data_IF_534599483260
#
_entry.id   IF_534599483260
#
_cell.length_a   1.000
_cell.length_b   1.000
_cell.length_c   1.000
_cell.angle_alpha   90.00
_cell.angle_beta   90.00
_cell.angle_gamma   90.00
#
_symmetry.space_group_name_H-M   'P 1'
#
loop_
_entity.id
_entity.type
_entity.pdbx_description
1 polymer ?
#
# COMPACT_ATOMS: atom_id res chain seq x y z
N UNK A 1 12.27 -18.25 -13.49
CA UNK A 1 12.95 -17.45 -13.22
C UNK A 1 11.85 -17.18 -11.69
N UNK A 2 12.41 -16.20 -10.88
CA UNK A 2 11.75 -15.12 -10.19
C UNK A 2 12.16 -14.33 -10.54
N UNK A 3 10.17 -13.58 -11.25
CA UNK A 3 10.71 -12.53 -11.78
C UNK A 3 10.65 -11.40 -10.54
N UNK A 4 11.11 -10.38 -10.99
CA UNK A 4 11.99 -8.96 -10.36
C UNK A 4 10.58 -8.04 -10.46
N UNK A 5 10.10 -8.11 -9.03
CA UNK A 5 8.65 -7.35 -9.63
C UNK A 5 9.49 -5.63 -9.14
N UNK A 6 8.97 -4.62 -9.62
CA UNK A 6 9.23 -3.31 -9.27
C UNK A 6 8.35 -2.03 -8.83
N UNK A 7 8.05 -2.29 -8.03
CA UNK A 7 6.58 -1.14 -7.71
C UNK A 7 7.67 0.20 -7.30
N UNK A 8 7.17 1.20 -8.44
CA UNK A 8 8.01 2.70 -7.90
C UNK A 8 7.17 3.73 -7.52
N UNK A 9 7.48 4.32 -6.27
CA UNK A 9 6.60 5.47 -6.34
C UNK A 9 7.21 6.52 -7.53
N UNK A 10 6.23 7.15 -8.38
CA UNK A 10 6.50 8.13 -9.59
C UNK A 10 6.31 9.49 -9.00
N UNK A 11 4.87 9.37 -8.24
CA UNK A 11 4.20 10.74 -7.72
C UNK A 11 3.59 10.66 -6.45
N UNK A 12 3.57 12.00 -5.87
CA UNK A 12 2.95 12.08 -4.75
C UNK A 12 2.53 13.55 -4.49
N UNK A 13 1.50 13.87 -4.14
CA UNK A 13 0.63 15.10 -4.00
C UNK A 13 0.93 16.12 -3.15
N UNK A 14 0.47 17.30 -2.15
CA UNK A 14 0.79 17.96 -1.32
C UNK A 14 0.32 17.18 -0.26
N UNK A 15 0.97 17.27 1.33
CA UNK A 15 0.52 16.41 2.17
C UNK A 15 0.73 15.12 1.45
N UNK A 16 0.77 14.49 0.89
CA UNK A 16 0.85 12.74 0.42
C UNK A 16 -0.52 11.97 0.57
N UNK A 17 -1.75 13.05 0.28
CA UNK A 17 -2.87 12.24 -0.08
C UNK A 17 -3.27 11.49 -0.95
N UNK A 18 -2.41 11.60 -1.93
CA UNK A 18 -2.49 10.58 -3.30
C UNK A 18 -0.82 10.16 -3.73
N UNK A 19 -1.10 9.53 -4.05
CA UNK A 19 0.60 8.51 -4.08
C UNK A 19 0.54 7.74 -5.41
N UNK A 20 1.48 7.92 -6.12
CA UNK A 20 1.12 7.36 -7.54
C UNK A 20 2.03 6.18 -7.36
N UNK A 21 1.78 5.13 -8.13
CA UNK A 21 3.22 3.55 -8.34
C UNK A 21 2.90 3.41 -9.51
N UNK A 22 4.18 2.91 -9.72
CA UNK A 22 4.69 2.86 -11.18
C UNK A 22 4.95 1.14 -11.14
N UNK A 23 3.97 0.17 -12.25
CA UNK A 23 4.93 -1.18 -12.19
C UNK A 23 6.45 -1.00 -13.30
N UNK A 24 7.05 -1.09 -12.53
CA UNK A 24 8.41 -1.19 -13.83
C UNK A 24 8.78 -2.49 -13.84
N UNK A 25 8.09 -3.73 -13.23
CA UNK A 25 8.26 -5.22 -13.39
C UNK A 25 8.75 -5.29 -15.12
N UNK A 26 9.68 -6.24 -15.38
CA UNK A 26 10.46 -7.01 -16.37
C UNK A 26 9.86 -7.90 -16.91
N UNK A 27 8.95 -7.61 -18.05
CA UNK A 27 8.27 -8.99 -18.00
C UNK A 27 8.20 -9.33 -19.24
N UNK A 28 8.64 -11.21 -19.54
CA UNK A 28 9.00 -11.48 -21.14
C UNK A 28 10.07 -12.43 -21.06
N UNK A 29 10.67 -12.75 -22.06
CA UNK A 29 11.95 -13.93 -22.32
C UNK A 29 11.24 -15.43 -21.40
N UNK A 30 11.94 -15.71 -19.93
CA UNK A 30 11.72 -17.32 -19.63
C UNK A 30 10.43 -16.80 -18.32
N UNK A 31 9.68 -15.47 -17.93
CA UNK A 31 9.33 -15.30 -17.41
C UNK A 31 7.50 -15.10 -18.45
N UNK A 32 6.31 -14.76 -17.83
CA UNK A 32 5.11 -14.15 -18.34
C UNK A 32 4.94 -13.13 -18.83
N UNK A 33 4.87 -12.63 -20.25
CA UNK A 33 4.58 -11.63 -20.51
C UNK A 33 3.53 -10.41 -19.74
N UNK A 34 3.55 -9.28 -19.74
CA UNK A 34 2.41 -8.64 -19.02
C UNK A 34 0.97 -8.99 -19.61
N UNK A 35 0.92 -9.11 -20.76
CA UNK A 35 -0.44 -9.69 -20.95
C UNK A 35 -0.95 -11.04 -20.75
N UNK A 36 -0.42 -11.62 -20.13
CA UNK A 36 -0.63 -12.88 -19.97
C UNK A 36 -0.95 -12.92 -18.26
N UNK A 37 -0.96 -12.15 -17.44
CA UNK A 37 -1.11 -11.94 -16.02
C UNK A 37 -1.66 -10.81 -15.98
N UNK A 38 -2.52 -10.88 -14.58
CA UNK A 38 -3.59 -9.68 -14.00
C UNK A 38 -2.57 -9.48 -12.82
N UNK A 39 -2.45 -8.05 -12.46
CA UNK A 39 -1.52 -7.57 -11.24
C UNK A 39 -3.22 -7.12 -10.98
N UNK A 40 -2.95 -6.93 -9.61
CA UNK A 40 -3.77 -6.95 -8.64
C UNK A 40 -3.24 -6.43 -7.07
N UNK A 41 -3.23 -4.76 -6.76
CA UNK A 41 -3.03 -4.61 -5.71
C UNK A 41 -3.89 -3.88 -4.90
N UNK A 42 -3.43 -3.90 -3.38
CA UNK A 42 -4.70 -3.67 -2.82
C UNK A 42 -3.49 -2.75 -1.85
N UNK A 43 -4.59 -1.87 -0.82
CA UNK A 43 -3.36 -0.98 0.39
C UNK A 43 -4.54 -0.16 1.19
N UNK A 44 -3.81 -0.83 1.91
CA UNK A 44 -4.22 -0.71 3.13
C UNK A 44 -3.45 0.68 4.59
N UNK A 45 -4.14 1.13 5.25
CA UNK A 45 -3.16 1.97 6.57
C UNK A 45 -3.42 0.85 7.83
N UNK A 46 -2.19 0.23 8.12
CA UNK A 46 -1.94 -0.77 8.94
C UNK A 46 -2.14 -0.16 10.43
N UNK A 47 -2.73 -0.64 11.64
CA UNK A 47 -2.71 0.17 12.80
C UNK A 47 -1.93 -0.88 13.45
N UNK A 48 -1.97 -0.29 14.75
CA UNK A 48 -0.97 -0.81 15.57
C UNK A 48 -2.18 -2.36 16.07
N UNK A 49 -1.02 -3.36 16.46
CA UNK A 49 -1.41 -4.43 17.22
C UNK A 49 -2.98 -4.78 17.52
N UNK A 50 -4.13 -5.57 17.10
CA UNK A 50 -5.47 -5.46 17.83
C UNK A 50 -6.23 -4.59 17.08
N UNK A 51 -5.68 -3.53 16.23
CA UNK A 51 -6.59 -2.56 15.35
C UNK A 51 -6.99 -3.09 14.12
N UNK A 52 -7.95 -2.75 13.67
CA UNK A 52 -8.25 -3.27 12.60
C UNK A 52 -7.36 -2.64 11.48
N UNK A 53 -6.95 -3.45 10.39
CA UNK A 53 -6.14 -1.81 9.14
C UNK A 53 -7.20 -1.37 8.24
N UNK A 54 -7.00 -0.71 8.11
CA UNK A 54 -7.86 0.34 7.40
C UNK A 54 -7.78 0.59 5.54
N UNK A 55 -8.86 -0.31 4.86
CA UNK A 55 -8.46 -0.09 3.33
C UNK A 55 -8.41 1.61 3.05
N UNK A 56 -7.45 1.44 1.88
CA UNK A 56 -7.30 2.62 1.08
C UNK A 56 -7.84 2.30 -0.32
N UNK A 57 -8.46 3.39 -0.67
CA UNK A 57 -8.70 3.75 -1.91
C UNK A 57 -7.68 3.73 -2.73
N UNK A 58 -7.54 2.78 -3.79
CA UNK A 58 -7.09 2.92 -5.47
C UNK A 58 -8.00 2.56 -6.30
N UNK A 59 -6.86 3.30 -7.14
CA UNK A 59 -7.45 3.51 -8.40
C UNK A 59 -6.50 3.37 -9.74
N UNK A 60 -6.67 2.09 -10.40
CA UNK A 60 -5.90 2.34 -11.64
C UNK A 60 -6.07 3.13 -13.00
N UNK A 61 -4.92 3.32 -14.07
CA UNK A 61 -5.25 4.38 -15.20
C UNK A 61 -6.77 3.98 -15.62
N UNK A 62 -6.51 2.59 -16.08
CA UNK A 62 -8.10 2.18 -16.00
C UNK A 62 -9.17 1.32 -15.47
N UNK A 63 -8.87 0.75 -14.46
CA UNK A 63 -9.05 -0.31 -13.47
C UNK A 63 -9.16 -1.87 -14.26
N UNK A 64 -8.53 -2.02 -15.22
CA UNK A 64 -8.51 -3.31 -15.82
C UNK A 64 -7.11 -3.61 -15.07
N UNK A 65 -7.31 -5.07 -13.94
CA UNK A 65 -5.91 -5.99 -13.71
C UNK A 65 -5.15 -6.38 -15.21
N UNK A 66 -5.60 -6.35 -16.04
CA UNK A 66 -5.16 -7.38 -16.83
C UNK A 66 -3.99 -5.71 -18.14
N UNK A 67 -4.41 -4.36 -17.68
CA UNK A 67 -3.41 -3.75 -18.57
C UNK A 67 -3.32 -2.74 -17.66
N UNK A 68 -3.70 -2.54 -16.43
CA UNK A 68 -2.97 -1.23 -15.69
C UNK A 68 -1.46 -1.35 -15.05
N UNK A 69 -0.71 -0.42 -15.39
CA UNK A 69 0.70 -0.07 -15.03
C UNK A 69 1.13 0.79 -14.43
N UNK A 70 0.16 1.67 -13.53
CA UNK A 70 -0.32 2.75 -12.52
C UNK A 70 -1.34 2.29 -11.95
N UNK A 71 -0.84 2.67 -10.34
CA UNK A 71 -1.98 3.08 -9.40
C UNK A 71 -1.92 3.83 -8.57
N UNK A 72 -2.68 4.57 -8.69
CA UNK A 72 -3.33 5.77 -7.33
C UNK A 72 -3.94 5.42 -6.18
N UNK A 73 -2.99 5.33 -5.12
CA UNK A 73 -3.82 5.51 -3.57
C UNK A 73 -3.36 6.58 -3.13
N UNK A 74 -5.08 6.68 -2.38
CA UNK A 74 -5.59 7.78 -1.58
C UNK A 74 -5.28 7.75 -0.25
N UNK A 75 -4.57 8.77 0.36
CA UNK A 75 -4.86 7.97 2.27
C UNK A 75 -4.81 9.88 2.88
N UNK A 76 -5.84 9.57 4.09
CA UNK A 76 -5.77 11.17 4.80
C UNK A 76 -5.37 10.76 5.57
N UNK A 77 -4.44 9.77 6.20
CA UNK A 77 -3.35 9.67 7.23
C UNK A 77 -1.92 9.38 6.88
N UNK A 78 -1.46 10.00 8.25
CA UNK A 78 0.49 9.53 7.59
C UNK A 78 0.77 8.30 8.79
N UNK A 79 1.68 7.69 8.84
CA UNK A 79 1.65 6.31 9.30
C UNK A 79 2.01 5.61 8.59
N UNK A 80 2.14 4.06 8.96
CA UNK A 80 2.47 2.75 8.36
C UNK A 80 1.42 2.24 7.61
N UNK A 81 1.45 2.00 5.85
CA UNK A 81 0.83 1.88 5.38
C UNK A 81 1.52 0.54 4.24
N UNK A 82 0.79 -0.45 3.76
CA UNK A 82 1.11 -1.71 3.22
C UNK A 82 0.69 -1.64 2.20
N UNK A 83 1.32 -2.06 1.30
CA UNK A 83 0.79 -2.20 -0.60
C UNK A 83 0.98 -3.92 -0.82
N UNK A 84 0.13 -5.04 -0.81
CA UNK A 84 0.32 -6.35 -1.48
C UNK A 84 -0.24 -5.97 -2.79
N UNK A 85 1.22 -6.89 -3.78
CA UNK A 85 1.05 -6.81 -4.79
C UNK A 85 0.86 -8.58 -5.25
N UNK A 86 -0.15 -8.75 -6.15
CA UNK A 86 -0.35 -10.14 -6.43
C UNK A 86 -0.56 -10.26 -8.23
N UNK A 87 0.54 -10.90 -8.72
CA UNK A 87 0.68 -10.93 -10.17
C UNK A 87 0.33 -12.35 -10.70
N UNK A 88 -0.76 -12.87 -10.73
CA UNK A 88 -1.94 -13.88 -10.48
C UNK A 88 -2.07 -14.37 -12.71
N UNK A 89 -2.07 -15.03 -13.22
CA UNK A 89 -1.82 -15.57 -14.50
C UNK A 89 -3.40 -15.51 -15.04
N UNK A 90 -3.58 -15.30 -16.33
CA UNK A 90 -4.98 -15.23 -16.72
C UNK A 90 -4.83 -16.32 -17.48
N UNK A 91 -6.18 -16.76 -17.35
CA UNK A 91 -6.53 -17.95 -18.35
C UNK A 91 -6.21 -18.06 -19.58
N UNK A 92 -5.78 -19.45 -20.15
CA UNK A 92 -5.65 -19.22 -21.06
C UNK A 92 -6.38 -20.15 -22.18
N UNK A 93 -7.08 -21.12 -21.50
CA UNK A 93 -7.84 -22.11 -22.11
C UNK A 93 -6.58 -23.50 -22.89
N UNK A 94 -5.40 -23.07 -22.75
CA UNK A 94 -4.35 -24.31 -23.29
C UNK A 94 -3.86 -25.09 -22.00
N UNK A 95 -3.41 -24.17 -21.16
CA UNK A 95 -2.81 -24.88 -19.85
C UNK A 95 -3.40 -25.94 -18.94
N UNK A 96 -2.48 -26.84 -18.49
CA UNK A 96 -2.84 -27.83 -17.00
C UNK A 96 -2.57 -26.77 -16.23
N UNK A 97 -4.41 -27.37 -15.08
CA UNK A 97 -3.81 -26.50 -13.66
C UNK A 97 -3.90 -27.78 -12.89
N UNK A 98 -3.35 -27.79 -11.87
CA UNK A 98 -3.12 -28.63 -10.93
C UNK A 98 -4.33 -28.07 -9.83
N UNK A 99 -4.49 -28.89 -8.82
CA UNK A 99 -5.69 -27.96 -7.58
C UNK A 99 -4.45 -27.11 -7.14
N UNK A 100 -5.47 -26.30 -6.27
CA UNK A 100 -5.10 -24.91 -5.50
C UNK A 100 -4.53 -23.65 -6.31
N UNK A 101 -4.39 -24.24 -7.73
CA UNK A 101 -3.86 -22.89 -8.64
C UNK A 101 -4.66 -21.76 -8.99
N UNK A 102 -4.54 -20.57 -8.84
CA UNK A 102 -5.71 -19.79 -9.06
C UNK A 102 -5.17 -19.26 -9.88
N UNK A 103 -6.63 -18.48 -11.42
CA UNK A 103 -6.23 -17.87 -12.24
C UNK A 103 -7.15 -16.48 -12.13
N UNK A 104 -6.64 -15.27 -13.23
CA UNK A 104 -7.76 -14.31 -13.64
C UNK A 104 -8.25 -14.87 -14.76
N UNK A 105 -9.98 -14.27 -14.77
CA UNK A 105 -10.81 -14.73 -15.88
C UNK A 105 -11.87 -13.65 -16.15
N UNK A 106 -12.23 -13.29 -16.95
CA UNK A 106 -13.17 -12.56 -16.92
C UNK A 106 -13.79 -11.53 -15.72
N UNK A 107 -12.87 -10.83 -15.66
CA UNK A 107 -13.08 -10.24 -13.83
C UNK A 107 -12.87 -10.72 -12.30
N UNK A 108 -12.79 -11.72 -12.40
CA UNK A 108 -12.64 -12.57 -11.23
C UNK A 108 -11.64 -13.78 -11.13
N UNK A 109 -11.27 -13.71 -9.88
CA UNK A 109 -10.52 -14.74 -9.21
C UNK A 109 -11.25 -16.03 -9.17
N UNK A 110 -10.33 -17.87 -9.66
CA UNK A 110 -10.48 -18.44 -10.23
C UNK A 110 -9.61 -19.38 -9.06
N UNK A 111 -9.98 -20.34 -8.51
CA UNK A 111 -9.18 -21.60 -7.71
C UNK A 111 -9.51 -22.80 -8.13
N UNK A 112 -8.66 -23.60 -9.04
CA UNK A 112 -9.08 -25.00 -9.27
C UNK A 112 -9.19 -25.96 -8.05
N UNK A 113 -9.87 -26.81 -8.11
CA UNK A 113 -10.46 -27.78 -7.31
C UNK A 113 -9.63 -29.09 -7.46
N UNK A 114 -9.58 -29.42 -9.11
CA UNK A 114 -9.16 -30.75 -9.36
C UNK A 114 -8.53 -30.41 -10.57
N UNK A 115 -7.70 -31.38 -10.81
CA UNK A 115 -6.35 -31.16 -12.06
C UNK A 115 -7.88 -30.61 -13.22
N UNK A 116 -7.34 -30.34 -14.19
CA UNK A 116 -8.66 -29.40 -15.27
C UNK A 116 -7.57 -28.87 -16.29
N UNK A 117 -7.93 -29.00 -17.96
CA UNK A 117 -7.44 -28.77 -18.57
C UNK A 117 -8.42 -28.82 -19.76
N UNK A 118 -8.42 -27.34 -20.81
CA UNK A 118 -9.23 -26.87 -20.90
C UNK A 118 -10.84 -26.35 -20.49
N UNK A 119 -11.03 -26.49 -19.57
CA UNK A 119 -11.84 -26.47 -18.55
C UNK A 119 -11.84 -24.98 -18.05
N UNK A 120 -13.24 -24.55 -18.54
CA UNK A 120 -12.97 -22.84 -18.56
C UNK A 120 -13.71 -22.59 -17.14
N UNK A 121 -13.21 -21.76 -16.50
CA UNK A 121 -14.03 -21.16 -14.91
C UNK A 121 -14.86 -20.51 -15.07
N UNK A 122 -15.98 -20.75 -14.15
CA UNK A 122 -17.44 -20.31 -14.38
C UNK A 122 -18.36 -21.42 -15.21
N UNK A 123 -17.63 -22.32 -15.88
CA UNK A 123 -18.55 -23.09 -16.68
C UNK A 123 -18.70 -24.51 -15.43
N UNK A 124 -17.78 -25.06 -14.96
CA UNK A 124 -17.87 -26.43 -14.24
C UNK A 124 -17.28 -26.04 -12.84
N UNK A 125 -18.15 -26.10 -11.65
CA UNK A 125 -17.96 -25.56 -10.08
C UNK A 125 -17.37 -27.39 -10.00
N UNK A 126 -17.15 -27.73 -10.34
CA UNK A 126 -16.41 -29.53 -9.93
C UNK A 126 -15.12 -28.83 -10.24
N UNK A 127 -14.53 -28.02 -11.19
CA UNK A 127 -13.15 -27.73 -11.32
C UNK A 127 -13.00 -26.40 -10.80
N UNK A 128 -13.75 -25.38 -10.84
CA UNK A 128 -13.41 -23.94 -10.72
C UNK A 128 -14.33 -22.92 -9.52
N UNK A 129 -13.49 -23.17 -8.64
CA UNK A 129 -14.74 -21.53 -7.64
C UNK A 129 -14.33 -20.38 -7.81
N UNK A 130 -15.10 -19.74 -7.66
CA UNK A 130 -14.69 -18.17 -7.87
C UNK A 130 -14.30 -17.63 -6.31
N UNK A 131 -13.25 -16.79 -6.13
CA UNK A 131 -12.59 -16.28 -5.17
C UNK A 131 -12.44 -15.14 -5.47
N UNK A 132 -12.25 -14.33 -3.63
CA UNK A 132 -11.84 -13.10 -3.40
C UNK A 132 -10.47 -12.59 -2.66
N UNK A 133 -9.96 -12.00 -3.06
CA UNK A 133 -8.69 -11.53 -1.67
C UNK A 133 -9.40 -11.07 -0.12
N UNK A 134 -10.50 -10.58 -0.20
CA UNK A 134 -11.01 -10.32 1.00
C UNK A 134 -11.22 -11.58 2.04
N UNK A 135 -11.86 -12.81 1.35
CA UNK A 135 -12.15 -13.79 1.93
C UNK A 135 -10.93 -15.26 1.53
N UNK A 136 -10.65 -15.15 0.87
CA UNK A 136 -9.76 -16.15 0.53
C UNK A 136 -8.23 -16.06 0.13
N UNK A 137 -7.46 -15.11 1.06
CA UNK A 137 -6.27 -14.58 1.15
C UNK A 137 -5.06 -15.55 1.31
N UNK A 138 -5.72 -16.32 1.97
CA UNK A 138 -4.68 -17.44 2.34
C UNK A 138 -4.14 -18.50 1.50
N UNK A 139 -5.72 -18.84 0.81
CA UNK A 139 -5.12 -19.66 -0.52
C UNK A 139 -4.63 -19.28 -1.74
N UNK A 140 -5.19 -17.65 -1.78
CA UNK A 140 -4.69 -17.47 -3.25
C UNK A 140 -3.21 -17.11 -3.10
N UNK A 141 -2.67 -16.31 -1.64
CA UNK A 141 -0.97 -16.13 -1.42
C UNK A 141 -0.38 -17.45 -1.32
N UNK A 142 -1.12 -18.82 -1.04
CA UNK A 142 -0.52 -20.28 -0.90
C UNK A 142 -0.34 -21.19 -2.22
N UNK A 143 -0.92 -20.36 -3.43
CA UNK A 143 -1.16 -20.80 -5.03
C UNK A 143 0.14 -21.12 -5.18
N UNK A 144 0.76 -22.19 -5.92
CA UNK A 144 2.04 -21.47 -6.69
C UNK A 144 2.10 -21.72 -8.05
N UNK A 145 1.17 -20.70 -8.40
CA UNK A 145 1.16 -20.07 -9.41
C UNK A 145 1.03 -18.59 -9.55
N UNK A 146 0.85 -18.31 -8.58
CA UNK A 146 0.37 -16.48 -7.63
C UNK A 146 1.96 -16.88 -7.55
N UNK A 147 2.70 -14.66 -8.15
CA UNK A 147 3.73 -14.21 -7.27
C UNK A 147 3.05 -13.24 -6.22
N UNK A 148 3.71 -13.46 -5.35
CA UNK A 148 3.27 -11.77 -4.20
C UNK A 148 4.41 -11.48 -3.44
N UNK A 149 3.75 -10.06 -3.76
CA UNK A 149 5.13 -8.95 -3.41
C UNK A 149 4.65 -7.89 -2.20
N UNK A 150 5.29 -7.59 -1.41
CA UNK A 150 4.70 -6.66 -0.39
C UNK A 150 5.75 -5.72 -0.17
N UNK A 151 5.08 -4.27 -0.33
CA UNK A 151 5.49 -3.19 -0.04
C UNK A 151 5.35 -2.63 1.14
N UNK A 152 5.72 -2.02 2.11
CA UNK A 152 5.87 -1.35 3.33
C UNK A 152 6.43 0.07 3.59
N UNK A 153 5.99 1.15 4.12
CA UNK A 153 6.60 2.32 3.97
C UNK A 153 5.49 3.37 4.72
N UNK A 154 5.91 4.20 5.51
CA UNK A 154 5.25 5.66 6.41
C UNK A 154 5.47 7.02 5.99
N UNK A 155 4.51 7.19 5.23
CA UNK A 155 3.89 8.28 5.20
C UNK A 155 4.21 9.61 5.99
N UNK A 156 4.78 10.39 5.94
CA UNK A 156 5.42 11.59 7.24
C UNK A 156 4.64 13.18 7.40
N UNK A 157 3.93 13.12 5.86
CA UNK A 157 4.16 14.52 5.05
C UNK A 157 2.72 15.55 6.15
N UNK A 158 2.06 15.04 6.10
CA UNK A 158 1.57 16.15 7.62
C UNK A 158 1.96 16.08 8.77
N UNK A 159 3.12 15.44 9.34
CA UNK A 159 3.34 15.66 10.06
C UNK A 159 4.87 16.67 10.21
N UNK A 160 4.89 15.99 8.65
CA UNK A 160 6.71 17.10 8.41
C UNK A 160 5.47 18.86 7.66
N UNK A 161 4.55 18.92 7.12
CA UNK A 161 3.64 20.14 7.02
C UNK A 161 3.74 20.84 8.55
N UNK A 162 3.33 20.29 9.39
CA UNK A 162 3.02 20.67 11.10
C UNK A 162 4.11 21.02 11.77
N UNK A 163 5.39 20.43 11.37
CA UNK A 163 6.64 20.63 12.05
C UNK A 163 6.91 22.07 11.25
N UNK A 164 7.26 22.23 9.61
CA UNK A 164 7.66 23.12 9.27
C UNK A 164 6.70 24.54 9.80
N UNK A 165 5.35 24.16 9.72
CA UNK A 165 4.90 25.87 9.91
C UNK A 165 5.18 25.92 11.83
N UNK A 166 5.04 24.49 12.56
CA UNK A 166 5.68 24.88 14.12
C UNK A 166 7.14 26.20 13.85
N UNK A 167 8.11 25.50 13.10
CA UNK A 167 9.16 25.95 13.04
C UNK A 167 9.19 27.66 12.31
N UNK A 168 8.45 27.55 11.23
CA UNK A 168 8.08 28.77 10.93
C UNK A 168 7.58 30.10 11.75
N UNK A 169 6.50 29.23 12.40
CA UNK A 169 5.85 30.31 13.84
C UNK A 169 6.93 31.10 14.47
N UNK A 170 8.20 29.84 15.08
CA UNK A 170 8.89 30.20 16.02
C UNK A 170 9.73 31.32 15.90
N UNK A 171 10.09 31.54 14.23
CA UNK A 171 11.62 32.16 13.82
C UNK A 171 10.50 33.63 13.69
N UNK A 172 9.19 33.41 13.17
CA UNK A 172 8.23 35.20 13.52
C UNK A 172 8.15 35.47 14.46
N UNK A 173 8.84 35.17 15.50
CA UNK A 173 8.71 35.75 16.75
C UNK A 173 7.11 36.21 17.39
N UNK A 174 5.93 34.85 17.34
CA UNK A 174 5.31 34.88 17.97
C UNK A 174 4.04 35.86 16.88
N UNK A 175 4.27 36.05 15.78
CA UNK A 175 2.89 36.39 15.02
C UNK A 175 1.53 36.12 15.04
N UNK A 176 1.31 35.07 16.07
CA UNK A 176 -0.09 34.67 16.19
C UNK A 176 -0.44 35.01 18.09
N UNK A 177 -1.07 35.71 17.87
CA UNK A 177 -1.84 36.15 19.05
C UNK A 177 -2.47 34.92 19.91
N UNK A 178 -1.61 34.57 20.94
CA UNK A 178 -1.80 33.62 22.38
C UNK A 178 -0.63 32.53 21.84
N UNK A 179 0.27 32.63 21.22
CA UNK A 179 1.26 31.60 21.39
C UNK A 179 2.53 31.99 21.68
N UNK A 180 3.01 31.17 22.93
CA UNK A 180 4.01 31.52 23.50
C UNK A 180 5.52 31.16 22.30
N UNK A 181 6.27 31.90 21.78
CA UNK A 181 7.38 31.13 21.16
C UNK A 181 8.14 29.77 22.33
N UNK A 182 8.10 30.10 22.94
CA UNK A 182 8.78 29.10 24.27
C UNK A 182 8.08 27.72 23.96
N UNK A 183 6.75 27.37 23.74
CA UNK A 183 6.08 26.73 23.79
C UNK A 183 5.95 26.07 21.91
N UNK A 184 5.86 27.16 20.95
CA UNK A 184 6.48 26.43 19.40
C UNK A 184 8.12 25.99 19.80
N UNK A 185 8.51 26.45 20.25
CA UNK A 185 10.21 25.67 20.76
C UNK A 185 10.30 24.47 21.27
N UNK A 186 9.41 23.93 21.92
CA UNK A 186 9.31 22.82 22.54
C UNK A 186 8.52 21.67 21.76
N UNK A 187 7.13 22.09 20.67
CA UNK A 187 6.69 21.94 19.86
C UNK A 187 7.55 21.17 18.68
N UNK A 188 8.43 22.22 18.55
CA UNK A 188 9.07 22.03 17.18
C UNK A 188 10.22 20.93 17.59
N UNK A 189 11.00 21.38 18.70
CA UNK A 189 12.15 20.40 18.91
C UNK A 189 11.59 18.82 19.12
N UNK A 190 10.20 19.01 19.70
CA UNK A 190 9.74 17.38 20.10
C UNK A 190 9.37 16.50 18.50
N UNK A 191 8.69 17.28 17.40
CA UNK A 191 8.27 16.83 16.26
C UNK A 191 9.54 16.48 15.51
N UNK A 192 10.79 17.34 15.74
CA UNK A 192 12.30 16.75 15.17
C UNK A 192 12.66 15.28 15.72
N UNK A 193 12.33 15.19 16.87
CA UNK A 193 12.79 14.45 17.65
C UNK A 193 12.12 12.87 17.22
N UNK A 194 10.45 13.40 16.62
CA UNK A 194 9.63 12.50 16.37
C UNK A 194 9.80 11.94 15.07
N UNK A 195 10.50 12.68 14.07
CA UNK A 195 10.68 12.58 12.94
C UNK A 195 11.85 11.61 12.97
N UNK A 196 12.40 11.81 13.30
CA UNK A 196 13.96 11.15 12.96
C UNK A 196 13.87 9.71 13.74
N UNK A 197 13.05 9.64 14.76
CA UNK A 197 12.47 8.24 15.80
C UNK A 197 11.54 7.61 14.24
N UNK A 198 10.85 8.01 13.20
CA UNK A 198 10.77 7.56 12.64
C UNK A 198 11.17 6.90 11.56
N UNK A 199 11.83 7.53 10.98
CA UNK A 199 13.43 7.16 9.90
C UNK A 199 14.32 5.97 10.75
N UNK A 200 14.37 6.10 11.42
CA UNK A 200 15.14 5.25 12.82
C UNK A 200 14.71 3.68 11.92
N UNK A 201 13.22 3.67 12.57
CA UNK A 201 12.55 2.62 12.90
C UNK A 201 11.69 1.95 11.33
N UNK A 202 11.37 3.06 10.28
CA UNK A 202 11.31 2.82 9.17
C UNK A 202 12.94 1.87 8.40
N UNK A 203 14.22 2.36 9.16
CA UNK A 203 15.64 1.99 8.32
C UNK A 203 15.43 0.51 8.70
N UNK A 204 15.21 -0.05 10.15
CA UNK A 204 15.62 -1.28 10.91
C UNK A 204 14.26 -1.86 10.85
N UNK A 205 13.40 -1.63 10.01
CA UNK A 205 11.93 -2.55 9.74
C UNK A 205 10.91 -2.59 10.60
N UNK A 206 11.16 -1.53 11.80
CA UNK A 206 10.53 -1.78 12.82
C UNK A 206 8.85 -0.91 12.30
N UNK A 207 7.98 -1.31 11.49
CA UNK A 207 7.21 -0.39 11.01
C UNK A 207 5.70 -0.21 11.87
N UNK A 208 5.54 -0.99 13.00
CA UNK A 208 4.51 -1.08 13.81
C UNK A 208 4.96 -0.26 15.23
N UNK A 209 6.39 0.24 15.29
CA UNK A 209 7.19 0.99 16.15
C UNK A 209 6.74 2.41 15.36
N UNK A 210 7.51 2.61 14.24
CA UNK A 210 7.03 4.23 13.40
C UNK A 210 6.06 4.45 13.73
N UNK A 211 5.01 3.66 13.21
CA UNK A 211 3.72 3.71 13.52
C UNK A 211 3.21 4.12 15.08
N UNK A 212 4.05 3.52 16.04
CA UNK A 212 3.08 4.38 17.33
C UNK A 212 3.84 5.89 17.26
N UNK A 213 5.34 6.22 16.41
CA UNK A 213 6.15 7.27 16.55
C UNK A 213 5.19 8.59 16.07
N UNK A 214 4.57 7.84 14.74
CA UNK A 214 3.85 8.85 13.89
C UNK A 214 2.50 9.20 14.91
N UNK A 215 1.62 8.47 15.47
CA UNK A 215 0.67 8.62 15.83
C UNK A 215 0.90 9.76 17.61
N UNK A 216 1.91 9.27 18.04
CA UNK A 216 2.37 10.22 18.97
C UNK A 216 2.54 11.94 18.10
N UNK A 217 3.53 11.72 17.28
CA UNK A 217 3.73 12.98 16.69
C UNK A 217 2.43 13.45 16.01
N UNK A 218 1.01 13.29 15.37
CA UNK A 218 -0.04 13.14 14.77
C UNK A 218 -0.81 13.99 16.29
N UNK A 219 -1.02 13.48 17.40
CA UNK A 219 -1.41 13.92 18.53
C UNK A 219 -1.06 15.26 19.08
N UNK A 220 0.35 15.60 18.93
CA UNK A 220 1.03 16.83 19.37
C UNK A 220 0.52 18.00 18.18
N UNK A 221 0.48 17.75 17.25
CA UNK A 221 0.06 18.65 15.88
C UNK A 221 -1.47 18.77 15.75
N UNK A 222 -2.40 17.66 16.38
CA UNK A 222 -4.13 18.08 16.72
C UNK A 222 -3.65 19.11 17.94
N UNK A 223 -3.34 18.78 18.62
CA UNK A 223 -3.50 19.02 20.21
C UNK A 223 -2.80 20.93 20.12
N UNK A 224 -1.36 21.19 19.24
CA UNK A 224 -1.29 22.82 19.52
C UNK A 224 -2.43 23.44 18.58
N UNK A 225 -2.56 24.18 19.72
CA UNK A 225 -3.97 25.37 19.06
C UNK A 225 -2.79 26.36 18.43
N UNK A 226 -1.50 26.50 17.96
CA UNK A 226 -0.92 27.10 17.72
C UNK A 226 -0.46 27.18 16.11
N UNK A 227 -0.35 25.62 15.93
CA UNK A 227 -0.25 25.32 14.51
C UNK A 227 -1.61 25.02 13.82
N UNK A 228 -2.98 24.88 14.51
CA UNK A 228 -4.02 25.00 13.89
C UNK A 228 -4.35 26.05 13.25
N UNK A 229 -4.30 27.08 12.47
CA UNK A 229 -4.96 28.20 11.62
C UNK A 229 -3.89 28.51 10.36
#
# INVERSE_FOLDING_TARGET
MALEQILTLTAQSAECVTQTYLDETVYGGAELLRNQVAVIIEAQKSQLPNEVDIPLDISGNDSDPETDIEWSVTSEYDGWHTLPMYIIPIYDGAGNYTPAQVVYYLGALWINIQAASGVVPGTDPDFWVQVTLADDRTEIEAADNVQYEYMQFVPTCRIESCYSKATALEAAEGCCEGCNATELKQISERLFVLLNGIFVNCQQMKYAEAEEVVRNATHICEKSKCICD
#
